data_IF_499364475668
#
_entry.id   IF_499364475668
#
_cell.length_a   1.000
_cell.length_b   1.000
_cell.length_c   1.000
_cell.angle_alpha   90.00
_cell.angle_beta   90.00
_cell.angle_gamma   90.00
#
_symmetry.space_group_name_H-M   'P 1'
#
loop_
_entity.id
_entity.type
_entity.pdbx_description
1 polymer ?
#
# COMPACT_ATOMS: atom_id res chain seq x y z
N UNK A 1 1.58 -32.32 -17.43
CA UNK A 1 0.63 -31.37 -17.07
C UNK A 1 -0.74 -31.36 -17.64
N UNK A 2 -1.61 -30.38 -16.92
CA UNK A 2 -2.78 -30.37 -18.05
C UNK A 2 -2.63 -28.90 -18.23
N UNK A 3 -3.06 -28.69 -19.66
CA UNK A 3 -2.71 -27.28 -19.87
C UNK A 3 -4.38 -26.62 -19.65
N UNK A 4 -5.48 -27.26 -19.51
CA UNK A 4 -6.39 -26.71 -18.20
C UNK A 4 -6.23 -26.30 -17.06
N UNK A 5 -5.73 -26.32 -16.50
CA UNK A 5 -4.98 -26.72 -14.96
C UNK A 5 -4.11 -25.58 -15.33
N UNK A 6 -3.33 -25.07 -15.98
CA UNK A 6 -2.58 -24.13 -15.98
C UNK A 6 -3.14 -22.51 -16.45
N UNK A 7 -4.26 -22.85 -17.47
CA UNK A 7 -5.16 -21.31 -17.99
C UNK A 7 -6.09 -20.64 -17.02
N UNK A 8 -6.66 -22.09 -16.28
CA UNK A 8 -7.01 -21.43 -14.85
C UNK A 8 -5.91 -20.58 -13.96
N UNK A 9 -4.51 -21.22 -13.22
CA UNK A 9 -4.43 -20.50 -12.65
C UNK A 9 -3.51 -19.17 -13.20
N UNK A 10 -3.55 -19.38 -15.15
CA UNK A 10 -3.10 -17.95 -14.94
C UNK A 10 -4.15 -16.58 -14.96
N UNK A 11 -5.57 -17.05 -15.27
CA UNK A 11 -6.90 -16.52 -15.16
C UNK A 11 -6.68 -15.76 -13.72
N UNK A 12 -6.44 -16.75 -12.75
CA UNK A 12 -6.78 -16.55 -11.26
C UNK A 12 -5.42 -15.41 -11.41
N UNK A 13 -4.35 -15.73 -11.53
CA UNK A 13 -3.43 -14.50 -11.05
C UNK A 13 -3.54 -13.13 -11.84
N UNK A 14 -4.11 -12.89 -13.41
CA UNK A 14 -4.36 -11.92 -13.92
C UNK A 14 -6.07 -11.21 -13.02
N UNK A 15 -6.50 -11.83 -12.50
CA UNK A 15 -7.44 -11.16 -11.90
C UNK A 15 -7.42 -10.62 -10.87
N UNK A 16 -6.82 -11.60 -9.90
CA UNK A 16 -6.31 -10.82 -8.69
C UNK A 16 -5.11 -9.98 -9.09
N UNK A 17 -4.28 -9.71 -9.94
CA UNK A 17 -3.38 -8.66 -10.07
C UNK A 17 -4.36 -7.53 -10.76
N UNK A 18 -5.35 -7.64 -11.59
CA UNK A 18 -6.56 -6.38 -11.64
C UNK A 18 -6.99 -5.77 -10.72
N UNK A 19 -7.88 -7.19 -9.81
CA UNK A 19 -8.07 -6.49 -8.40
C UNK A 19 -7.73 -5.35 -7.48
N UNK A 20 -5.76 -5.41 -7.84
CA UNK A 20 -4.97 -4.82 -7.34
C UNK A 20 -4.53 -3.44 -7.37
N UNK A 21 -4.59 -3.66 -8.68
CA UNK A 21 -4.20 -2.29 -9.17
C UNK A 21 -5.40 -1.19 -9.53
N UNK A 22 -6.79 -1.99 -9.59
CA UNK A 22 -7.77 -1.16 -10.60
C UNK A 22 -9.21 -1.18 -8.93
N UNK A 23 -8.79 -2.15 -8.17
CA UNK A 23 -10.10 -1.53 -6.32
C UNK A 23 -9.71 -0.13 -6.59
N UNK A 24 -10.58 0.25 -6.72
CA UNK A 24 -10.71 1.50 -5.64
C UNK A 24 -10.72 1.00 -4.38
N UNK A 25 -9.42 1.14 -3.57
CA UNK A 25 -9.08 1.25 -2.62
C UNK A 25 -9.58 2.47 -1.78
N UNK A 26 -10.73 2.25 -1.02
CA UNK A 26 -10.95 3.21 -0.15
C UNK A 26 -9.43 3.02 1.25
N UNK A 27 -8.73 4.04 0.46
CA UNK A 27 -7.24 3.99 1.35
C UNK A 27 -7.78 4.97 2.07
N UNK A 28 -8.71 4.70 2.99
CA UNK A 28 -8.96 6.10 4.33
C UNK A 28 -8.03 5.79 5.40
N UNK A 29 -6.57 6.46 4.00
CA UNK A 29 -5.56 7.36 5.38
C UNK A 29 -6.40 8.24 6.55
N UNK A 30 -6.14 8.14 7.44
CA UNK A 30 -6.83 8.86 8.95
C UNK A 30 -6.36 10.36 8.34
N UNK A 31 -7.80 11.12 8.66
CA UNK A 31 -7.72 12.39 8.13
C UNK A 31 -6.42 13.14 9.14
N UNK A 32 -5.75 12.27 10.06
CA UNK A 32 -4.88 13.01 10.91
C UNK A 32 -3.87 11.58 11.35
N UNK A 33 -2.79 12.25 10.85
CA UNK A 33 -2.00 10.57 11.18
C UNK A 33 -1.58 11.15 12.72
N UNK A 34 -1.70 9.74 13.36
CA UNK A 34 -1.16 9.58 14.83
C UNK A 34 0.28 9.57 15.14
N UNK A 35 0.79 10.88 15.61
CA UNK A 35 2.42 10.38 15.45
C UNK A 35 2.91 9.47 16.20
N UNK A 36 3.27 8.39 16.38
CA UNK A 36 3.77 7.43 17.51
C UNK A 36 4.42 8.02 18.47
N UNK A 37 5.40 8.52 17.95
CA UNK A 37 6.40 8.98 19.04
C UNK A 37 6.06 10.97 19.24
N UNK A 38 6.52 10.99 20.22
CA UNK A 38 6.60 12.19 21.02
C UNK A 38 8.25 12.79 20.75
N UNK A 39 7.96 13.10 19.57
CA UNK A 39 9.49 13.92 19.39
C UNK A 39 9.80 14.93 20.00
N UNK A 40 10.99 15.36 20.71
CA UNK A 40 11.10 16.69 21.27
C UNK A 40 11.87 17.62 19.66
N UNK A 41 11.49 19.01 19.34
CA UNK A 41 11.52 18.89 18.40
C UNK A 41 13.46 19.49 18.54
N UNK A 42 14.18 19.38 17.43
CA UNK A 42 15.84 19.57 17.82
C UNK A 42 15.59 21.20 17.90
N UNK A 43 16.02 21.12 19.52
CA UNK A 43 16.34 23.05 19.72
C UNK A 43 17.78 23.48 19.18
N UNK A 44 18.67 22.59 18.61
CA UNK A 44 19.38 23.45 17.61
C UNK A 44 18.92 24.63 16.65
N UNK A 45 19.33 25.58 16.80
CA UNK A 45 19.01 26.88 15.70
C UNK A 45 19.63 26.43 14.53
N UNK A 46 20.32 25.48 14.58
CA UNK A 46 20.82 25.79 12.83
C UNK A 46 19.94 24.84 12.00
N UNK A 47 18.64 24.12 12.54
CA UNK A 47 18.19 22.75 12.19
C UNK A 47 16.67 23.79 10.98
N UNK A 48 16.65 24.98 11.13
CA UNK A 48 15.60 26.05 10.56
C UNK A 48 16.25 25.76 9.35
N UNK A 49 16.77 25.00 8.29
CA UNK A 49 17.17 25.71 6.68
C UNK A 49 16.40 24.68 5.85
#
# INVERSE_FOLDING_TARGET
MNILKSVKEMMTYLTEAAGRMFVVSDDMYPAVGTQPFEGTPNKDPRWKH
#
